data_IF_688912545463
#
_entry.id   IF_688912545463
#
_cell.length_a   1.000
_cell.length_b   1.000
_cell.length_c   1.000
_cell.angle_alpha   90.00
_cell.angle_beta   90.00
_cell.angle_gamma   90.00
#
_symmetry.space_group_name_H-M   'P 1'
#
loop_
_entity.id
_entity.type
_entity.pdbx_description
1 polymer ?
#
# COMPACT_ATOMS: atom_id res chain seq x y z
N UNK A 1 12.36 -4.06 43.49
CA UNK A 1 13.03 -2.95 42.04
C UNK A 1 12.01 -2.92 41.34
N UNK A 2 11.59 -1.93 40.85
CA UNK A 2 10.60 -1.87 38.74
C UNK A 2 11.77 -2.87 38.17
N UNK A 3 10.72 -3.75 37.51
CA UNK A 3 11.62 -5.09 36.61
C UNK A 3 12.28 -3.72 35.57
N UNK A 4 13.69 -3.91 35.34
CA UNK A 4 13.97 -2.76 33.70
C UNK A 4 13.42 -3.80 32.46
N UNK A 5 12.92 -2.86 31.49
CA UNK A 5 12.54 -3.84 30.59
C UNK A 5 14.15 -3.85 30.26
N UNK A 6 14.30 -5.51 29.16
CA UNK A 6 15.34 -5.85 28.59
C UNK A 6 15.23 -5.69 27.01
N UNK A 7 13.97 -5.62 26.23
CA UNK A 7 13.49 -5.70 25.04
C UNK A 7 13.27 -4.36 24.58
N UNK A 8 13.31 -4.27 23.53
CA UNK A 8 13.13 -2.50 22.98
C UNK A 8 11.65 -2.52 23.26
N UNK A 9 10.70 -1.22 23.38
CA UNK A 9 9.83 -1.02 23.64
C UNK A 9 9.52 0.19 22.73
N UNK A 10 8.17 -0.12 22.51
CA UNK A 10 7.30 0.79 21.11
C UNK A 10 6.15 1.24 21.59
N UNK A 11 5.89 2.59 21.53
CA UNK A 11 5.68 4.01 22.07
C UNK A 11 4.71 4.21 20.71
N UNK A 12 3.85 4.99 20.76
CA UNK A 12 3.04 5.37 19.95
C UNK A 12 1.99 7.02 20.47
N UNK A 13 2.64 8.10 20.08
CA UNK A 13 1.41 9.35 20.31
C UNK A 13 0.52 9.52 19.87
N UNK A 14 -0.08 8.56 18.89
CA UNK A 14 -1.43 9.50 18.13
C UNK A 14 -2.09 8.16 17.66
N UNK A 15 -1.96 6.89 18.48
CA UNK A 15 -2.46 6.07 18.00
C UNK A 15 -2.94 5.13 19.78
N UNK A 16 -4.42 4.55 19.63
CA UNK A 16 -4.70 3.82 20.28
C UNK A 16 -4.12 2.04 20.44
N UNK A 17 -3.39 1.85 19.85
CA UNK A 17 -2.87 0.39 19.65
C UNK A 17 -1.30 0.23 19.36
N UNK A 18 -0.87 -1.07 19.60
CA UNK A 18 0.15 -1.50 19.14
C UNK A 18 0.02 -2.13 18.40
N UNK A 19 0.85 -2.51 16.51
CA UNK A 19 1.02 -3.53 15.56
C UNK A 19 1.78 -4.36 16.37
N UNK A 20 0.91 -6.06 16.26
CA UNK A 20 1.32 -7.04 17.16
C UNK A 20 2.56 -7.56 15.99
N UNK A 21 3.72 -7.42 16.46
CA UNK A 21 5.48 -7.04 15.70
C UNK A 21 5.73 -8.86 15.54
N UNK A 22 4.72 -9.36 15.98
CA UNK A 22 5.37 -11.15 16.53
C UNK A 22 4.69 -11.81 15.49
N UNK A 23 4.03 -11.40 14.28
CA UNK A 23 3.31 -11.48 13.42
C UNK A 23 3.96 -11.35 12.35
N UNK A 24 4.82 -10.19 12.22
CA UNK A 24 5.85 -9.96 11.23
C UNK A 24 6.94 -10.74 10.81
N UNK A 25 6.96 -11.49 10.01
CA UNK A 25 7.42 -12.84 9.37
C UNK A 25 8.93 -11.83 8.80
N UNK A 26 9.77 -12.70 8.66
CA UNK A 26 11.33 -12.67 8.09
C UNK A 26 11.00 -12.17 6.12
N UNK A 27 10.16 -13.07 5.76
CA UNK A 27 9.58 -13.58 4.47
C UNK A 27 8.96 -12.82 3.90
N UNK A 28 8.54 -12.62 3.32
CA UNK A 28 6.70 -11.44 2.48
C UNK A 28 6.63 -12.32 1.10
N UNK A 29 5.64 -13.58 2.07
CA UNK A 29 5.01 -14.83 0.95
C UNK A 29 3.47 -14.28 0.84
N UNK A 30 3.34 -15.22 -0.24
CA UNK A 30 1.52 -14.71 -0.62
C UNK A 30 0.50 -15.38 -0.23
N UNK A 31 -0.81 -15.02 0.29
CA UNK A 31 -2.04 -15.10 1.24
C UNK A 31 -2.87 -15.39 -0.33
N UNK A 32 -3.97 -16.59 0.53
CA UNK A 32 -5.09 -16.49 -0.27
C UNK A 32 -6.05 -15.27 -0.59
N UNK A 33 -5.71 -14.15 -0.03
CA UNK A 33 -6.69 -13.10 -0.62
C UNK A 33 -5.72 -12.31 -1.75
N UNK A 34 -4.50 -13.18 -2.14
CA UNK A 34 -3.68 -12.29 -2.68
C UNK A 34 -2.18 -11.40 -2.89
N UNK A 35 -2.73 -10.61 -0.88
CA UNK A 35 -1.68 -10.25 -0.53
C UNK A 35 -0.46 -10.61 0.43
N UNK A 36 -0.19 -9.78 1.19
CA UNK A 36 1.33 -10.03 1.70
C UNK A 36 1.14 -10.27 3.14
N UNK A 37 -0.06 -10.55 3.65
CA UNK A 37 0.02 -10.33 5.58
C UNK A 37 0.68 -8.74 5.73
N UNK A 38 1.12 -8.96 6.54
CA UNK A 38 2.21 -8.36 7.20
C UNK A 38 3.21 -7.22 6.20
N UNK A 39 3.43 -8.04 5.25
CA UNK A 39 4.50 -7.66 4.62
C UNK A 39 3.80 -6.75 3.55
N UNK A 40 2.80 -7.04 3.17
CA UNK A 40 1.60 -5.87 2.63
C UNK A 40 1.55 -4.32 3.04
N UNK A 41 2.45 -3.51 2.45
CA UNK A 41 2.40 -2.17 2.67
C UNK A 41 0.98 -1.26 3.08
N UNK A 42 -0.34 -2.21 2.13
CA UNK A 42 -1.49 -1.14 2.13
C UNK A 42 -2.00 -1.82 3.46
N UNK A 43 -1.86 -2.44 4.04
CA UNK A 43 -2.80 -3.20 5.24
C UNK A 43 -2.01 -3.19 6.50
N UNK A 44 -0.18 -2.70 6.47
CA UNK A 44 0.30 -3.20 7.37
C UNK A 44 1.59 -1.87 7.82
N UNK A 45 1.62 -0.99 8.88
CA UNK A 45 2.77 -0.31 8.96
C UNK A 45 3.90 -1.02 8.94
N UNK A 46 4.82 -0.15 7.33
CA UNK A 46 6.18 -0.86 7.23
C UNK A 46 6.93 0.34 8.32
N UNK A 47 8.32 -0.23 8.20
CA UNK A 47 9.45 0.52 8.71
C UNK A 47 9.62 1.59 7.96
N UNK A 48 9.98 2.83 8.50
CA UNK A 48 10.40 4.09 7.71
C UNK A 48 11.82 3.92 7.28
N UNK A 49 11.41 4.08 5.80
CA UNK A 49 12.81 4.27 5.29
C UNK A 49 12.66 5.61 4.34
N UNK A 50 14.03 6.31 3.86
CA UNK A 50 13.82 7.80 3.13
C UNK A 50 14.30 7.39 1.80
N UNK A 51 14.00 6.05 1.38
CA UNK A 51 14.00 5.90 -0.08
C UNK A 51 12.07 5.55 -0.35
N UNK A 52 12.08 5.39 0.43
CA UNK A 52 9.96 5.03 0.13
C UNK A 52 9.43 6.21 0.89
N UNK A 53 9.50 7.52 1.26
CA UNK A 53 8.62 7.89 2.18
C UNK A 53 7.86 8.69 2.68
N UNK A 54 6.55 8.32 1.19
CA UNK A 54 5.70 8.18 1.44
C UNK A 54 5.03 7.05 1.67
N UNK A 55 5.31 5.35 1.78
CA UNK A 55 4.74 4.77 2.09
C UNK A 55 3.68 4.90 3.50
N UNK A 56 4.19 5.82 4.52
CA UNK A 56 3.41 6.12 5.61
C UNK A 56 2.21 6.53 5.45
N UNK A 57 2.11 7.56 4.24
CA UNK A 57 0.49 8.27 3.61
C UNK A 57 0.20 7.23 2.85
N UNK A 58 0.17 5.97 2.78
CA UNK A 58 -0.72 5.22 1.68
C UNK A 58 -1.95 4.94 3.08
N UNK A 59 -3.36 4.92 2.52
CA UNK A 59 -4.01 5.44 2.43
C UNK A 59 -4.52 3.50 3.12
N UNK A 60 -4.70 3.92 4.49
CA UNK A 60 -5.54 2.59 4.95
C UNK A 60 -6.63 2.32 5.17
N UNK A 61 -7.42 0.65 4.93
CA UNK A 61 -8.56 0.83 4.91
C UNK A 61 -9.68 1.10 5.65
N UNK A 62 -10.64 1.68 5.21
CA UNK A 62 -11.55 2.45 5.87
C UNK A 62 -12.22 1.28 7.23
N UNK A 63 -13.13 2.14 7.71
CA UNK A 63 -14.27 1.23 9.01
C UNK A 63 -14.77 0.59 7.66
N UNK A 64 -15.90 -0.89 7.89
CA UNK A 64 -16.67 -1.09 7.22
C UNK A 64 -17.79 -0.27 6.73
N UNK A 65 -18.18 0.96 7.50
CA UNK A 65 -19.02 1.86 7.47
C UNK A 65 -18.62 3.00 6.46
N UNK A 66 -17.51 3.42 6.55
CA UNK A 66 -16.98 4.38 5.95
C UNK A 66 -16.90 3.44 4.66
N UNK A 67 -16.30 2.22 4.17
CA UNK A 67 -16.21 1.63 3.53
C UNK A 67 -17.31 1.79 2.21
N UNK A 68 -18.46 1.66 2.82
CA UNK A 68 -19.39 1.71 1.95
C UNK A 68 -19.84 2.97 0.96
N UNK A 69 -19.31 3.55 1.38
CA UNK A 69 -19.48 5.19 0.80
C UNK A 69 -18.40 5.97 0.12
N UNK A 70 -17.15 4.84 0.30
CA UNK A 70 -15.66 5.53 -0.09
C UNK A 70 -15.55 5.65 -1.48
N UNK A 71 -15.04 6.78 -1.90
CA UNK A 71 -14.88 7.09 -3.42
C UNK A 71 -13.60 5.73 -4.42
N UNK A 72 -12.80 5.37 -3.26
CA UNK A 72 -11.93 4.28 -3.69
C UNK A 72 -12.01 2.92 -3.26
N UNK A 73 -14.06 2.80 -2.63
CA UNK A 73 -13.92 1.47 -1.53
C UNK A 73 -12.98 0.20 -2.70
N UNK A 74 -13.02 0.23 -4.50
CA UNK A 74 -12.71 -0.74 -4.80
C UNK A 74 -11.23 -1.39 -4.53
N UNK A 75 -10.03 -0.31 -3.96
CA UNK A 75 -8.91 -0.51 -3.84
C UNK A 75 -8.66 -1.43 -2.67
N UNK A 76 -9.97 -1.54 -1.77
CA UNK A 76 -9.51 -2.65 -0.55
C UNK A 76 -10.71 -4.16 -0.88
N UNK A 77 -11.72 -3.93 -1.94
CA UNK A 77 -12.58 -5.16 -2.19
C UNK A 77 -11.72 -6.33 -2.38
N UNK A 78 -12.31 -7.17 -1.98
CA UNK A 78 -12.29 -8.94 -1.86
C UNK A 78 -12.43 -9.19 -3.36
N UNK A 79 -12.34 -9.73 -4.48
CA UNK A 79 -12.82 -9.94 -5.37
C UNK A 79 -13.00 -12.19 -4.98
N UNK A 80 -14.36 -12.81 -5.67
CA UNK A 80 -14.77 -13.72 -5.32
C UNK A 80 -15.57 -14.25 -6.52
N UNK A 81 -15.16 -15.57 -6.67
CA UNK A 81 -16.03 -16.13 -7.71
C UNK A 81 -17.34 -16.15 -8.53
N UNK A 82 -17.95 -15.03 -7.94
CA UNK A 82 -19.21 -14.37 -7.94
C UNK A 82 -19.00 -13.12 -8.95
N UNK A 83 -17.79 -12.90 -9.18
CA UNK A 83 -17.52 -11.34 -9.71
C UNK A 83 -16.55 -11.89 -10.74
N UNK A 84 -16.98 -13.32 -11.14
CA UNK A 84 -15.81 -13.71 -12.41
C UNK A 84 -17.00 -14.24 -13.36
N UNK A 85 -17.15 -13.77 -14.70
CA UNK A 85 -17.35 -14.85 -15.50
C UNK A 85 -16.64 -16.09 -16.52
N UNK A 86 -17.26 -17.56 -15.91
CA UNK A 86 -16.08 -18.38 -16.59
C UNK A 86 -16.34 -18.54 -17.93
N UNK A 87 -15.09 -18.95 -19.06
CA UNK A 87 -15.54 -18.87 -20.12
C UNK A 87 -15.58 -20.54 -20.89
N UNK A 88 -17.20 -20.29 -21.41
CA UNK A 88 -17.58 -21.72 -22.05
C UNK A 88 -16.79 -22.14 -23.00
N UNK A 89 -16.69 -23.51 -22.97
CA UNK A 89 -15.36 -24.21 -23.82
C UNK A 89 -14.13 -24.11 -23.66
N UNK A 90 -14.15 -23.71 -22.27
CA UNK A 90 -12.04 -23.67 -22.36
C UNK A 90 -11.78 -25.16 -21.66
N UNK A 91 -11.03 -25.40 -22.17
CA UNK A 91 -10.10 -26.62 -21.96
C UNK A 91 -10.14 -26.62 -19.75
N UNK A 92 -10.09 -25.49 -19.28
CA UNK A 92 -9.96 -25.45 -18.22
C UNK A 92 -10.96 -24.57 -17.07
N UNK A 93 -11.60 -25.33 -15.99
CA UNK A 93 -12.93 -25.18 -15.53
C UNK A 93 -12.83 -23.60 -14.85
N UNK A 94 -11.58 -23.13 -14.20
CA UNK A 94 -11.62 -22.17 -13.42
C UNK A 94 -10.79 -20.73 -14.38
N UNK A 95 -10.81 -21.04 -15.90
CA UNK A 95 -10.61 -19.77 -16.80
C UNK A 95 -11.71 -18.85 -16.86
N UNK A 96 -11.60 -17.86 -17.36
CA UNK A 96 -12.48 -16.53 -17.50
C UNK A 96 -11.95 -15.26 -17.59
N UNK A 97 -13.02 -14.19 -17.28
CA UNK A 97 -12.90 -12.52 -16.97
C UNK A 97 -13.35 -12.47 -15.74
N UNK A 98 -12.96 -11.04 -14.58
CA UNK A 98 -14.03 -10.33 -14.24
C UNK A 98 -15.16 -10.15 -15.25
N UNK A 99 -16.57 -9.61 -14.29
CA UNK A 99 -17.40 -8.81 -14.99
C UNK A 99 -17.35 -7.53 -15.33
N UNK A 100 -17.63 -7.57 -16.51
CA UNK A 100 -17.68 -6.21 -17.25
C UNK A 100 -17.54 -4.76 -16.54
N UNK A 101 -18.59 -4.73 -15.74
CA UNK A 101 -19.04 -4.11 -14.67
C UNK A 101 -17.84 -3.60 -14.01
N UNK A 102 -17.14 -4.46 -13.19
CA UNK A 102 -16.20 -4.18 -12.82
C UNK A 102 -15.08 -3.97 -13.33
N UNK A 103 -14.75 -4.25 -14.06
CA UNK A 103 -13.66 -4.12 -15.67
C UNK A 103 -13.79 -2.55 -15.45
N UNK A 104 -15.10 -2.27 -16.20
CA UNK A 104 -15.16 -0.84 -16.27
C UNK A 104 -15.09 0.02 -14.84
N UNK A 105 -15.04 -0.37 -13.87
CA UNK A 105 -15.02 0.63 -12.88
C UNK A 105 -13.63 0.18 -12.37
N UNK A 106 -12.62 -0.64 -12.57
CA UNK A 106 -11.00 -0.80 -12.74
C UNK A 106 -10.80 0.39 -13.31
N UNK A 107 -11.53 0.68 -14.24
CA UNK A 107 -10.59 1.22 -15.80
C UNK A 107 -10.89 2.52 -15.26
N UNK A 108 -12.12 2.96 -15.04
CA UNK A 108 -12.62 4.10 -14.21
C UNK A 108 -11.35 4.18 -13.33
N UNK A 109 -11.36 4.21 -12.28
CA UNK A 109 -10.00 4.19 -11.71
C UNK A 109 -8.89 4.71 -11.71
N UNK A 110 -8.41 3.75 -12.56
CA UNK A 110 -7.06 3.79 -13.27
C UNK A 110 -6.89 5.39 -13.90
N UNK A 111 -7.83 5.82 -15.00
CA UNK A 111 -8.04 6.90 -15.82
C UNK A 111 -8.13 7.99 -15.01
N UNK A 112 -8.79 8.03 -13.39
CA UNK A 112 -8.61 9.20 -13.31
C UNK A 112 -7.87 9.53 -12.05
N UNK A 113 -6.95 8.51 -11.30
CA UNK A 113 -6.28 8.77 -10.89
C UNK A 113 -4.44 9.00 -11.77
N UNK A 114 -4.66 8.50 -13.08
CA UNK A 114 -3.70 8.67 -14.24
C UNK A 114 -4.18 10.36 -14.77
N UNK A 115 -5.24 10.53 -14.75
CA UNK A 115 -5.38 12.17 -14.76
C UNK A 115 -4.69 13.02 -13.97
N UNK A 116 -5.21 12.74 -13.02
CA UNK A 116 -4.37 14.00 -11.81
C UNK A 116 -3.13 13.52 -11.76
N UNK A 117 -2.26 12.46 -12.46
CA UNK A 117 -0.41 12.09 -12.06
C UNK A 117 -0.25 13.24 -13.05
N UNK A 118 -1.05 13.12 -14.76
CA UNK A 118 0.02 13.39 -15.93
C UNK A 118 -0.10 15.34 -15.92
N UNK A 119 -1.44 15.77 -14.93
CA UNK A 119 -1.75 17.25 -14.55
C UNK A 119 -0.67 17.67 -13.31
N UNK A 120 -0.56 16.95 -12.51
CA UNK A 120 1.14 17.50 -11.73
C UNK A 120 2.28 17.15 -12.43
N UNK A 121 2.45 16.13 -13.09
CA UNK A 121 3.63 16.16 -13.94
C UNK A 121 3.84 17.36 -15.21
N UNK A 122 2.77 17.73 -15.42
CA UNK A 122 2.75 18.73 -16.42
C UNK A 122 2.89 19.74 -16.14
N UNK A 123 2.07 20.51 -15.09
CA UNK A 123 2.56 21.61 -14.21
C UNK A 123 3.68 21.89 -13.98
N UNK A 124 4.40 20.74 -13.17
CA UNK A 124 5.63 21.01 -12.61
C UNK A 124 7.17 20.21 -13.01
N UNK A 125 7.17 20.55 -14.50
CA UNK A 125 8.22 19.71 -15.46
C UNK A 125 9.86 20.04 -14.23
N UNK A 126 9.58 21.22 -13.87
CA UNK A 126 11.00 21.81 -13.23
C UNK A 126 11.48 21.60 -11.73
N UNK A 127 10.23 20.88 -11.16
CA UNK A 127 9.98 20.72 -9.75
C UNK A 127 9.90 19.09 -9.00
N UNK A 128 9.36 18.47 -10.23
CA UNK A 128 9.20 16.94 -9.75
C UNK A 128 10.68 16.28 -9.79
N UNK A 129 11.44 15.83 -8.69
CA UNK A 129 12.77 15.29 -8.62
C UNK A 129 12.20 14.06 -9.94
N UNK A 130 14.00 13.82 -9.89
CA UNK A 130 14.48 12.50 -10.92
C UNK A 130 13.63 11.26 -9.71
N UNK A 131 13.16 11.58 -8.66
CA UNK A 131 13.30 10.24 -7.90
C UNK A 131 11.62 10.07 -8.28
N UNK A 132 11.10 11.04 -7.42
CA UNK A 132 9.26 11.34 -8.03
C UNK A 132 8.77 10.60 -9.33
N UNK A 133 9.96 11.64 -10.22
CA UNK A 133 9.29 10.73 -11.07
C UNK A 133 9.52 9.67 -11.73
N UNK A 134 10.42 8.64 -11.10
CA UNK A 134 10.50 6.92 -11.41
C UNK A 134 9.38 7.19 -10.04
N UNK A 135 8.97 6.92 -9.29
CA UNK A 135 8.05 6.10 -8.64
C UNK A 135 6.13 6.65 -9.18
N UNK A 136 6.35 7.84 -9.42
CA UNK A 136 5.16 7.72 -9.85
C UNK A 136 4.77 6.99 -11.48
N UNK A 137 5.65 7.21 -11.84
CA UNK A 137 5.22 6.05 -13.21
C UNK A 137 5.38 4.79 -13.19
N UNK A 138 6.65 4.99 -12.40
CA UNK A 138 6.55 2.91 -11.93
C UNK A 138 5.42 2.86 -11.69
N UNK A 139 4.77 2.91 -10.80
CA UNK A 139 3.28 2.85 -10.21
C UNK A 139 2.51 2.93 -10.95
N UNK A 140 2.47 4.27 -12.00
CA UNK A 140 1.50 4.16 -12.80
C UNK A 140 1.13 3.31 -14.03
N UNK A 141 2.32 2.90 -14.25
CA UNK A 141 2.55 2.08 -15.04
C UNK A 141 2.17 -0.07 -14.89
N UNK A 142 2.72 -0.01 -13.70
CA UNK A 142 1.65 -1.17 -12.87
C UNK A 142 0.51 -1.24 -12.65
N UNK A 143 0.05 -0.16 -12.26
CA UNK A 143 -1.39 0.39 -12.05
C UNK A 143 -2.41 -0.02 -13.96
N UNK A 144 -1.83 0.63 -14.73
CA UNK A 144 -2.29 0.50 -16.55
C UNK A 144 -2.28 -0.54 -16.52
N UNK A 145 -1.17 -1.66 -16.74
CA UNK A 145 -0.78 -2.47 -16.74
C UNK A 145 -1.94 -3.64 -16.19
N UNK A 146 -1.97 -3.72 -14.77
CA UNK A 146 -3.12 -4.59 -14.38
C UNK A 146 -4.86 -4.17 -14.39
N UNK A 147 -5.29 -2.99 -14.89
CA UNK A 147 -5.94 -2.35 -15.16
C UNK A 147 -6.45 -3.14 -16.79
N UNK A 148 -5.45 -3.36 -17.95
CA UNK A 148 -5.41 -3.31 -19.07
C UNK A 148 -6.13 -5.18 -18.87
N UNK A 149 -4.91 -5.89 -18.33
CA UNK A 149 -5.28 -7.58 -18.33
C UNK A 149 -6.42 -7.21 -17.79
N UNK A 150 -6.37 -7.18 -16.42
CA UNK A 150 -8.62 -7.52 -16.26
C UNK A 150 -9.65 -6.96 -16.72
N UNK A 151 -9.29 -6.44 -17.64
CA UNK A 151 -9.99 -5.76 -19.11
C UNK A 151 -10.04 -6.50 -19.80
N UNK A 152 -9.09 -7.15 -20.46
CA UNK A 152 -9.39 -7.46 -21.72
C UNK A 152 -8.63 -9.14 -22.07
N UNK A 153 -7.75 -9.49 -20.73
CA UNK A 153 -7.58 -10.41 -20.66
C UNK A 153 -8.32 -11.90 -19.84
N UNK A 154 -8.15 -13.17 -20.11
CA UNK A 154 -8.56 -14.12 -19.30
C UNK A 154 -7.35 -14.87 -18.78
N UNK A 155 -8.07 -14.75 -17.61
CA UNK A 155 -7.01 -15.79 -16.70
C UNK A 155 -7.82 -17.11 -15.45
N UNK A 156 -6.81 -17.26 -15.53
CA UNK A 156 -7.20 -18.21 -14.35
C UNK A 156 -8.16 -17.23 -12.84
N UNK A 157 -9.11 -17.48 -12.23
CA UNK A 157 -9.69 -16.80 -11.20
C UNK A 157 -7.96 -16.61 -10.33
N UNK A 158 -7.62 -17.50 -9.70
CA UNK A 158 -6.52 -17.16 -8.93
C UNK A 158 -4.76 -16.12 -9.50
N UNK A 159 -4.66 -16.31 -11.09
CA UNK A 159 -4.18 -15.23 -11.51
C UNK A 159 -4.90 -14.06 -11.56
N UNK A 160 -6.30 -13.79 -11.69
CA UNK A 160 -7.36 -12.81 -11.50
C UNK A 160 -7.47 -12.36 -10.30
N UNK A 161 -7.27 -13.05 -8.90
CA UNK A 161 -6.95 -12.02 -7.63
C UNK A 161 -5.52 -11.79 -7.29
N UNK A 162 -4.42 -12.24 -8.22
CA UNK A 162 -3.25 -11.67 -8.06
C UNK A 162 -3.04 -10.40 -9.00
N UNK A 163 -3.72 -10.20 -10.00
CA UNK A 163 -3.85 -9.03 -10.83
C UNK A 163 -4.70 -8.29 -10.71
N UNK A 164 -5.92 -8.35 -9.54
CA UNK A 164 -6.54 -7.63 -9.12
C UNK A 164 -5.86 -7.02 -7.89
N UNK A 165 -4.99 -8.09 -7.12
CA UNK A 165 -4.29 -7.17 -6.03
C UNK A 165 -3.48 -6.19 -6.31
N UNK A 166 -2.90 -6.84 -7.23
CA UNK A 166 -1.38 -5.71 -7.62
C UNK A 166 -2.29 -4.53 -8.49
N UNK A 167 -3.46 -4.35 -8.98
CA UNK A 167 -3.82 -3.09 -9.55
C UNK A 167 -4.16 -2.43 -8.08
N UNK A 168 -4.89 -3.01 -6.85
CA UNK A 168 -4.86 -2.39 -5.67
C UNK A 168 -3.48 -1.47 -5.26
N UNK A 169 -2.62 -2.57 -4.92
CA UNK A 169 -1.40 -2.16 -4.69
C UNK A 169 -0.87 -0.65 -5.27
N UNK A 170 -0.92 -0.95 -6.84
CA UNK A 170 -0.33 0.04 -7.96
C UNK A 170 -1.27 1.46 -7.46
N UNK A 171 -2.38 1.00 -7.41
CA UNK A 171 -3.54 2.25 -6.91
C UNK A 171 -3.26 2.88 -6.10
N UNK A 172 -2.71 2.49 -4.97
CA UNK A 172 -2.99 2.81 -3.85
C UNK A 172 -1.69 3.69 -3.72
N UNK A 173 -0.52 3.03 -4.07
CA UNK A 173 0.98 3.42 -3.59
C UNK A 173 1.24 4.58 -5.02
N UNK A 174 0.50 4.89 -5.74
CA UNK A 174 0.55 5.96 -6.35
C UNK A 174 -0.67 6.70 -6.09
N UNK A 175 -1.57 7.12 -5.12
CA UNK A 175 -2.02 8.13 -4.67
C UNK A 175 -1.68 8.68 -3.76
N UNK A 176 -0.37 7.62 -2.72
CA UNK A 176 0.39 7.87 -1.80
C UNK A 176 1.21 9.06 -2.48
N UNK A 177 2.35 7.98 -3.18
CA UNK A 177 2.95 9.12 -3.39
C UNK A 177 2.58 10.45 -4.40
N UNK A 178 1.67 10.66 -5.17
CA UNK A 178 1.12 11.76 -5.36
C UNK A 178 0.57 12.75 -4.49
N UNK A 179 -0.08 12.44 -3.45
CA UNK A 179 -0.29 13.10 -1.84
C UNK A 179 0.82 13.18 -1.32
N UNK A 180 1.67 12.68 -1.02
CA UNK A 180 2.55 12.61 -0.28
C UNK A 180 3.71 14.20 -0.88
N UNK A 181 4.23 13.95 -2.33
CA UNK A 181 4.85 14.97 -3.22
C UNK A 181 4.01 16.31 -3.39
N UNK A 182 2.30 16.40 -3.73
CA UNK A 182 1.42 17.42 -3.83
C UNK A 182 1.39 18.12 -3.21
N UNK A 183 0.89 17.18 -1.96
CA UNK A 183 0.08 18.09 -0.38
C UNK A 183 1.27 17.90 0.60
N UNK A 184 1.81 16.90 0.84
CA UNK A 184 2.05 16.69 2.56
C UNK A 184 4.06 17.24 2.59
N UNK A 185 4.33 16.74 1.81
CA UNK A 185 6.40 17.13 1.39
C UNK A 185 6.27 19.08 1.27
N UNK A 186 5.60 19.73 0.84
CA UNK A 186 5.28 21.42 0.54
C UNK A 186 4.65 21.58 2.09
N UNK A 187 4.08 21.09 2.71
CA UNK A 187 3.41 21.03 4.09
C UNK A 187 4.53 21.16 5.22
N UNK A 188 5.26 20.07 5.13
CA UNK A 188 6.27 19.70 6.03
C UNK A 188 6.91 20.65 5.81
N UNK A 189 7.88 21.04 4.87
CA UNK A 189 8.78 22.16 4.75
C UNK A 189 7.94 23.62 5.05
N UNK A 190 7.11 23.95 5.00
CA UNK A 190 6.32 25.45 5.16
C UNK A 190 5.78 25.70 6.68
N UNK A 191 5.41 24.89 7.86
CA UNK A 191 4.91 24.71 8.46
C UNK A 191 6.35 25.05 9.91
N UNK A 192 6.40 26.41 10.56
CA UNK A 192 7.60 26.46 11.83
C UNK A 192 6.82 25.39 13.10
N UNK A 193 7.95 25.12 12.97
CA UNK A 193 7.75 23.48 14.46
C UNK A 193 7.05 24.38 15.51
N UNK A 194 7.33 25.56 15.99
CA UNK A 194 6.56 26.64 17.15
C UNK A 194 5.02 26.50 16.90
N UNK A 195 4.54 26.34 15.93
CA UNK A 195 3.02 26.47 15.32
C UNK A 195 1.88 25.46 15.60
N UNK A 196 2.72 24.42 16.52
CA UNK A 196 1.95 23.45 16.59
C UNK A 196 0.03 23.38 17.78
N UNK A 197 -0.18 24.71 18.17
CA UNK A 197 -1.67 25.24 18.28
C UNK A 197 -2.31 25.73 17.30
N UNK A 198 -2.21 25.77 15.91
CA UNK A 198 -2.99 25.93 15.23
C UNK A 198 -4.01 24.96 14.78
N UNK A 199 -5.21 24.99 15.12
CA UNK A 199 -6.10 24.24 14.69
C UNK A 199 -6.17 23.74 13.69
N UNK A 200 -5.88 22.29 13.74
CA UNK A 200 -5.42 21.59 12.26
C UNK A 200 -6.65 21.53 11.46
N UNK A 201 -6.17 22.37 10.54
CA UNK A 201 -7.42 22.53 9.58
C UNK A 201 -7.89 20.40 8.69
N UNK A 202 -8.97 20.65 8.62
CA UNK A 202 -9.63 19.40 8.62
C UNK A 202 -9.37 18.57 7.12
N UNK A 203 -7.90 19.27 6.48
CA UNK A 203 -7.94 18.76 5.11
C UNK A 203 -6.33 18.59 4.85
N UNK A 204 -5.86 19.19 5.99
CA UNK A 204 -4.09 18.28 6.06
C UNK A 204 -3.44 17.18 6.94
N UNK A 205 -4.83 17.21 8.00
CA UNK A 205 -4.26 15.84 8.37
C UNK A 205 -4.70 14.41 7.67
N UNK A 206 -4.04 13.64 7.53
CA UNK A 206 -3.31 12.37 7.20
C UNK A 206 -4.02 11.53 8.23
N UNK A 207 -5.53 11.52 7.78
CA UNK A 207 -6.84 10.66 8.60
C UNK A 207 -6.90 9.39 8.10
N UNK A 208 -6.23 8.54 8.81
CA UNK A 208 -6.68 7.20 7.49
C UNK A 208 -5.66 6.84 6.62
N UNK A 209 -4.42 6.67 6.57
CA UNK A 209 -3.42 6.05 5.89
C UNK A 209 -2.97 5.38 7.09
N UNK A 210 -1.70 4.50 6.70
CA UNK A 210 -1.18 3.06 7.23
C UNK A 210 -0.11 3.52 8.33
N UNK A 211 0.41 4.65 7.84
CA UNK A 211 1.64 4.72 9.07
C UNK A 211 3.06 3.97 9.03
N UNK A 212 3.63 4.31 9.73
CA UNK A 212 5.05 3.22 10.03
C UNK A 212 6.04 3.27 11.13
N UNK A 213 6.47 2.49 11.22
CA UNK A 213 7.29 1.81 12.32
C UNK A 213 8.83 2.30 12.19
N UNK A 214 9.39 3.65 13.50
CA UNK A 214 10.83 3.57 13.12
C UNK A 214 11.13 4.04 14.93
N UNK A 215 12.60 3.98 14.33
CA UNK A 215 13.85 4.32 15.47
C UNK A 215 14.30 5.42 15.33
N UNK A 216 13.98 6.18 14.86
CA UNK A 216 14.32 7.93 14.20
C UNK A 216 13.56 8.53 15.42
N UNK A 217 13.72 9.58 16.34
CA UNK A 217 12.92 10.11 16.74
C UNK A 217 12.65 11.41 15.73
N UNK A 218 13.28 12.19 14.93
CA UNK A 218 12.93 13.31 14.53
C UNK A 218 11.99 12.72 13.20
N UNK A 219 12.10 11.64 12.47
CA UNK A 219 10.85 10.91 11.41
C UNK A 219 9.52 10.86 12.28
N UNK A 220 9.89 10.20 13.86
CA UNK A 220 8.32 9.85 14.58
C UNK A 220 8.02 11.84 15.08
N UNK A 221 8.48 12.27 15.37
CA UNK A 221 8.32 13.74 15.52
C UNK A 221 7.35 14.53 13.84
N UNK A 222 7.93 14.06 12.99
CA UNK A 222 7.68 14.80 11.30
C UNK A 222 6.33 13.86 11.32
N UNK A 223 6.21 12.50 11.25
CA UNK A 223 4.62 11.40 11.05
C UNK A 223 4.13 11.87 12.07
N UNK A 224 4.28 12.13 13.40
CA UNK A 224 3.15 12.98 14.55
C UNK A 224 2.06 14.14 14.15
N UNK A 225 3.41 15.03 13.65
CA UNK A 225 3.49 16.60 13.30
C UNK A 225 2.26 16.77 11.89
N UNK A 226 2.59 15.41 11.30
CA UNK A 226 1.75 15.74 9.83
C UNK A 226 -0.10 14.43 10.06
N UNK A 227 0.16 14.09 11.49
CA UNK A 227 -1.39 12.93 12.10
C UNK A 227 -1.10 12.03 10.97
N UNK A 228 0.35 11.33 10.62
CA UNK A 228 0.40 10.34 10.41
C UNK A 228 0.59 9.44 11.52
N UNK A 229 -0.04 7.86 11.51
CA UNK A 229 0.19 6.82 12.81
C UNK A 229 1.42 6.68 12.64
N UNK A 230 2.13 6.63 14.26
CA UNK A 230 3.42 6.28 14.46
C UNK A 230 3.64 5.43 15.55
N UNK A 231 4.60 4.24 15.43
CA UNK A 231 5.27 3.66 15.76
C UNK A 231 6.43 3.85 16.50
N UNK A 232 6.91 4.38 17.65
CA UNK A 232 8.38 4.49 17.69
C UNK A 232 9.10 3.53 18.72
N UNK A 233 10.10 2.74 18.31
CA UNK A 233 10.49 1.91 18.99
C UNK A 233 12.01 1.94 19.59
N UNK A 234 12.19 2.10 20.61
CA UNK A 234 13.36 2.51 21.43
C UNK A 234 13.85 1.21 22.36
N UNK A 235 15.11 1.76 22.66
CA UNK A 235 15.51 0.16 23.62
C UNK A 235 15.22 1.40 25.47
N UNK A 236 15.17 0.29 26.35
CA UNK A 236 14.70 0.83 27.60
C UNK A 236 15.26 2.30 27.69
N UNK A 237 16.96 2.44 28.04
CA UNK A 237 17.61 3.30 27.88
C UNK A 237 17.69 4.76 27.31
N UNK A 238 16.71 4.99 26.19
CA UNK A 238 16.22 5.78 25.49
C UNK A 238 15.00 6.33 25.82
N UNK A 239 14.32 5.73 26.76
CA UNK A 239 13.10 6.37 27.39
C UNK A 239 13.33 7.17 28.67
N UNK A 240 12.64 8.44 28.42
CA UNK A 240 12.97 9.53 29.23
C UNK A 240 11.94 8.96 30.38
N UNK A 241 12.59 8.98 31.89
CA UNK A 241 11.93 8.45 33.42
C UNK A 241 10.57 9.20 33.70
N UNK A 242 10.25 10.59 33.13
CA UNK A 242 9.62 10.98 33.09
C UNK A 242 8.41 10.90 32.08
N UNK A 243 8.58 9.97 30.94
CA UNK A 243 7.66 9.56 30.11
C UNK A 243 6.37 9.48 30.70
N UNK A 244 5.13 9.97 30.38
CA UNK A 244 3.61 9.45 30.81
C UNK A 244 3.20 8.88 29.86
N UNK A 245 3.14 7.29 30.03
CA UNK A 245 2.07 6.49 29.11
C UNK A 245 1.31 6.27 29.89
N UNK A 246 -0.01 6.55 29.25
CA UNK A 246 -1.25 6.83 29.16
C UNK A 246 -1.80 5.24 29.33
N UNK A 247 -1.31 3.82 28.36
CA UNK A 247 -1.79 3.11 28.32
C UNK A 247 -0.79 1.72 28.24
N UNK A 248 -0.47 1.42 29.35
CA UNK A 248 1.20 0.46 29.37
C UNK A 248 1.31 -0.66 28.97
N UNK A 249 -0.57 -1.03 28.44
CA UNK A 249 -1.30 -2.68 28.06
C UNK A 249 -1.73 -2.21 27.14
N UNK A 250 -0.93 -1.48 26.18
CA UNK A 250 -1.63 -1.31 24.58
C UNK A 250 -2.24 -2.48 24.12
N UNK A 251 -3.27 -2.64 23.67
CA UNK A 251 -3.52 -3.55 22.76
C UNK A 251 -3.01 -3.84 21.45
N UNK A 252 -2.70 -5.26 21.42
CA UNK A 252 -1.58 -5.74 20.11
C UNK A 252 -3.30 -6.46 19.15
N UNK A 253 -3.74 -5.11 18.27
CA UNK A 253 -4.64 -5.24 17.54
C UNK A 253 -3.75 -5.90 16.50
N UNK A 254 -4.31 -7.14 15.49
CA UNK A 254 -3.91 -7.28 14.31
C UNK A 254 -5.22 -6.26 13.42
N UNK A 255 -4.84 -5.49 12.33
CA UNK A 255 -5.73 -5.28 11.11
C UNK A 255 -6.81 -6.08 11.13
N UNK A 256 -8.15 -5.50 11.01
CA UNK A 256 -9.51 -6.23 11.61
C UNK A 256 -9.23 -7.42 10.30
N UNK A 257 -8.70 -7.57 8.95
CA UNK A 257 -8.77 -8.25 7.94
C UNK A 257 -7.60 -8.98 7.41
N UNK A 258 -6.17 -9.42 8.22
CA UNK A 258 -5.02 -9.68 7.68
C UNK A 258 -5.23 -10.93 7.47
N UNK A 259 -5.56 -11.74 5.99
CA UNK A 259 -5.24 -13.43 5.50
C UNK A 259 -4.54 -14.09 6.08
N UNK A 260 -3.81 -14.84 6.97
CA UNK A 260 -2.64 -15.87 7.21
C UNK A 260 -2.45 -17.00 6.29
N UNK A 261 -3.47 -16.84 5.84
CA UNK A 261 -3.38 -18.42 5.16
C UNK A 261 -2.30 -18.47 3.81
N UNK A 262 -1.23 -19.25 3.59
CA UNK A 262 -0.52 -18.73 2.97
C UNK A 262 -0.99 -19.28 1.46
N UNK A 263 -0.49 -18.99 0.06
CA UNK A 263 -0.55 -19.98 -0.63
C UNK A 263 0.52 -20.63 -1.27
N UNK A 264 -0.10 -21.89 -1.60
CA UNK A 264 1.16 -23.37 -1.59
C UNK A 264 1.70 -22.79 -3.09
N UNK A 265 3.05 -23.19 -3.11
CA UNK A 265 3.47 -23.32 -4.67
C UNK A 265 4.14 -22.09 -4.83
N UNK A 266 4.27 -20.78 -3.90
CA UNK A 266 4.70 -19.66 -4.51
C UNK A 266 6.17 -19.58 -3.93
N UNK A 267 6.88 -19.00 -4.33
CA UNK A 267 8.58 -18.78 -3.43
C UNK A 267 8.01 -17.31 -2.72
N UNK A 268 8.75 -17.02 -1.83
CA UNK A 268 8.71 -15.67 -0.92
C UNK A 268 9.27 -14.14 -1.89
N UNK A 269 8.59 -13.66 -2.19
CA UNK A 269 8.83 -12.18 -3.01
C UNK A 269 10.29 -11.40 -2.10
N UNK A 270 10.47 -11.57 -1.31
CA UNK A 270 11.46 -11.42 -0.26
C UNK A 270 12.00 -11.97 0.93
N UNK A 271 12.93 -12.49 1.22
CA UNK A 271 13.53 -12.92 2.13
C UNK A 271 14.50 -12.25 3.13
N UNK A 272 14.57 -11.12 4.31
CA UNK A 272 15.74 -10.67 4.82
C UNK A 272 15.42 -9.86 5.83
N UNK A 273 16.35 -9.14 6.43
CA UNK A 273 15.52 -7.67 7.18
C UNK A 273 14.59 -6.91 6.65
N UNK A 274 14.46 -5.66 7.70
CA UNK A 274 13.35 -4.78 7.41
C UNK A 274 14.30 -3.69 6.51
N UNK A 275 13.47 -3.73 5.05
CA UNK A 275 14.52 -2.56 4.32
C UNK A 275 13.38 -2.04 3.44
N UNK A 276 13.83 -0.61 2.32
CA UNK A 276 13.25 -0.17 1.62
C UNK A 276 12.65 -1.31 0.28
N UNK A 277 13.59 -2.17 0.40
CA UNK A 277 13.51 -3.42 -1.00
C UNK A 277 12.53 -4.18 -0.44
N UNK A 278 12.09 -4.58 1.20
CA UNK A 278 11.26 -5.57 2.01
C UNK A 278 9.99 -4.55 1.76
N UNK A 279 9.99 -3.48 1.97
CA UNK A 279 8.35 -2.56 1.68
C UNK A 279 7.94 -2.59 0.40
N UNK A 280 8.67 -2.91 -0.43
CA UNK A 280 8.45 -2.65 -2.49
C UNK A 280 8.25 -4.30 -2.60
N UNK A 281 8.61 -5.52 -1.82
CA UNK A 281 8.81 -6.61 -2.23
C UNK A 281 7.40 -7.21 -2.66
N UNK A 282 6.18 -6.44 -2.49
CA UNK A 282 4.75 -6.96 -2.66
C UNK A 282 4.17 -6.24 -4.01
N UNK A 283 4.80 -5.72 -4.29
CA UNK A 283 4.73 -5.34 -5.53
C UNK A 283 5.43 -6.34 -7.01
N UNK A 284 6.38 -6.98 -6.82
CA UNK A 284 7.45 -7.84 -6.95
C UNK A 284 6.20 -9.69 -7.20
N UNK A 285 5.20 -8.97 -8.26
CA UNK A 285 4.50 -10.26 -8.92
C UNK A 285 5.26 -10.76 -9.89
N UNK A 286 6.50 -11.40 -9.99
CA UNK A 286 7.16 -11.88 -11.35
C UNK A 286 6.13 -12.11 -12.26
N UNK A 287 5.85 -11.12 -13.57
CA UNK A 287 4.66 -11.63 -14.81
C UNK A 287 4.95 -12.59 -15.00
N UNK A 288 6.13 -13.94 -15.13
CA UNK A 288 6.56 -15.19 -15.18
C UNK A 288 4.86 -15.79 -14.79
N UNK A 289 4.47 -15.45 -13.53
CA UNK A 289 3.59 -15.83 -12.77
C UNK A 289 1.81 -15.48 -13.33
N UNK A 290 1.78 -15.12 -13.66
CA UNK A 290 0.08 -15.01 -14.54
C UNK A 290 0.32 -15.88 -15.73
N UNK A 291 -0.24 -16.41 -15.72
CA UNK A 291 -0.88 -17.46 -17.13
C UNK A 291 -1.80 -17.01 -18.20
N UNK A 292 -1.38 -16.10 -18.93
CA UNK A 292 -2.22 -15.26 -19.37
C UNK A 292 -2.58 -16.58 -20.86
N UNK A 293 -3.73 -16.09 -21.15
CA UNK A 293 -4.59 -17.17 -22.37
C UNK A 293 -3.80 -16.69 -23.72
N UNK A 294 -3.61 -17.61 -24.38
CA UNK A 294 -2.74 -18.26 -25.79
C UNK A 294 -3.46 -16.63 -26.78
N UNK A 295 -5.17 -16.69 -26.71
CA UNK A 295 -5.74 -15.49 -27.31
C UNK A 295 -5.62 -13.89 -27.29
N UNK A 296 -4.96 -14.05 -25.78
CA UNK A 296 -4.95 -12.89 -24.89
C UNK A 296 -3.22 -12.16 -25.41
N UNK A 297 -2.46 -12.71 -25.53
CA UNK A 297 -1.36 -12.74 -26.23
C UNK A 297 -0.26 -11.83 -27.25
N UNK A 298 -1.31 -11.90 -28.46
CA UNK A 298 -1.46 -10.84 -29.23
C UNK A 298 -1.90 -9.28 -29.07
N UNK A 299 -3.30 -9.49 -28.55
CA UNK A 299 -3.93 -8.02 -28.04
C UNK A 299 -2.53 -7.24 -26.70
N UNK A 300 -2.06 -8.16 -26.33
CA UNK A 300 -1.28 -7.95 -24.92
C UNK A 300 0.13 -7.31 -25.59
N UNK A 301 0.53 -8.25 -26.42
CA UNK A 301 2.26 -7.53 -27.17
C UNK A 301 1.74 -6.23 -27.91
N UNK A 302 0.66 -6.02 -28.14
CA UNK A 302 0.41 -5.10 -29.19
C UNK A 302 0.21 -3.35 -27.94
N UNK A 303 -0.70 -3.94 -27.05
CA UNK A 303 -0.69 -3.05 -25.64
C UNK A 303 0.75 -2.39 -25.28
N UNK A 304 1.41 -3.94 -24.79
CA UNK A 304 2.36 -3.64 -24.27
C UNK A 304 3.58 -2.81 -25.26
N UNK A 305 3.38 -2.74 -26.48
CA UNK A 305 4.48 -2.01 -27.67
C UNK A 305 4.02 -0.78 -27.08
N UNK A 306 2.39 0.13 -27.15
CA UNK A 306 2.15 1.51 -27.27
C UNK A 306 2.27 1.59 -25.56
N UNK A 307 2.38 1.23 -24.71
CA UNK A 307 2.81 1.73 -22.86
C UNK A 307 4.42 1.84 -23.17
N UNK A 308 5.07 0.99 -23.74
CA UNK A 308 6.66 1.78 -23.81
C UNK A 308 7.23 2.75 -24.85
N UNK A 309 5.90 3.03 -25.83
CA UNK A 309 5.78 4.23 -26.86
C UNK A 309 5.60 5.32 -26.00
N UNK A 310 5.49 5.40 -25.29
CA UNK A 310 4.63 6.93 -24.61
C UNK A 310 5.61 7.24 -23.00
#
# INVERSE_FOLDING_TARGET
>A
GRLIPTRFIVTTPNMTYIPDFSKDEASVRLRLDGRYYTGDFTQWPQWYHSATPYLPSVQARPSRKALKTHPYALAWRNITKVDFDFEEGSAFRDFGRIKQELANSVMDMRRDLGKQVDEYVGRNPHKCTAAERRDLCHCARGMAFAAIALNCASQTFDDTVLTFTSFQRYYLETLAIFEYYSIHRPYSVSVPLDSQNLERQDGLAMVGVVGAVTCDLWVAQELYSLSVPVWLVRPPSRIPRNMIIINPDGQLEPPLDLVAERWEGYEPAYTGPASAVRNCASQNLQADNIRIGHSAIGTFLVLFSFILAY
#
